data_IF_422404935721
#
_entry.id   IF_422404935721
#
_cell.length_a   1.000
_cell.length_b   1.000
_cell.length_c   1.000
_cell.angle_alpha   90.00
_cell.angle_beta   90.00
_cell.angle_gamma   90.00
#
_symmetry.space_group_name_H-M   'P 1'
#
loop_
_entity.id
_entity.type
_entity.pdbx_description
1 polymer ?
#
# COMPACT_ATOMS: atom_id res chain seq x y z
N UNK A 1 -71.82 98.01 -64.80
CA UNK A 1 -72.18 98.43 -63.20
C UNK A 1 -70.63 97.53 -62.93
N UNK A 2 -69.61 98.92 -62.44
CA UNK A 2 -68.15 98.35 -61.67
C UNK A 2 -68.56 97.82 -60.00
N UNK A 3 -68.93 96.48 -59.64
CA UNK A 3 -68.92 96.26 -57.95
C UNK A 3 -67.09 96.01 -58.11
N UNK A 4 -66.45 96.95 -57.57
CA UNK A 4 -65.16 97.09 -57.30
C UNK A 4 -65.05 97.60 -55.81
N UNK A 5 -66.34 96.85 -54.84
CA UNK A 5 -65.65 96.85 -53.48
C UNK A 5 -65.54 95.86 -53.10
N UNK A 6 -64.01 95.38 -52.67
CA UNK A 6 -63.83 93.94 -52.48
C UNK A 6 -64.42 93.50 -50.62
N UNK A 7 -65.11 92.79 -50.58
CA UNK A 7 -65.73 92.64 -49.23
C UNK A 7 -64.82 92.25 -48.02
N UNK A 8 -64.77 93.22 -47.34
CA UNK A 8 -63.73 92.63 -46.41
C UNK A 8 -64.27 91.79 -45.22
N UNK A 9 -65.47 91.24 -45.33
CA UNK A 9 -66.42 90.31 -44.81
C UNK A 9 -65.52 89.01 -44.96
N UNK A 10 -64.56 88.60 -45.93
CA UNK A 10 -64.15 87.49 -46.22
C UNK A 10 -62.70 87.49 -45.88
N UNK A 11 -62.24 88.21 -45.70
CA UNK A 11 -60.84 87.85 -44.83
C UNK A 11 -61.16 87.57 -43.32
N UNK A 12 -62.18 87.39 -42.57
CA UNK A 12 -62.56 87.27 -41.35
C UNK A 12 -63.11 85.85 -40.90
N UNK A 13 -63.92 85.64 -42.29
CA UNK A 13 -64.28 84.15 -42.18
C UNK A 13 -63.80 83.44 -43.77
N UNK A 14 -63.77 82.22 -43.36
CA UNK A 14 -63.93 81.21 -44.88
C UNK A 14 -65.05 81.12 -45.32
N UNK A 15 -64.47 81.45 -46.58
CA UNK A 15 -65.83 81.65 -47.96
C UNK A 15 -66.55 80.20 -47.97
N UNK A 16 -65.78 78.83 -47.28
CA UNK A 16 -66.25 77.62 -47.86
C UNK A 16 -67.07 76.89 -47.17
N UNK A 17 -66.83 77.69 -45.45
CA UNK A 17 -67.55 77.08 -44.34
C UNK A 17 -67.84 77.80 -43.27
N UNK A 18 -67.85 79.58 -43.41
CA UNK A 18 -68.07 80.77 -42.25
C UNK A 18 -67.09 80.29 -41.42
N UNK A 19 -66.28 79.55 -40.95
CA UNK A 19 -65.42 79.77 -40.09
C UNK A 19 -64.50 80.81 -39.87
N UNK A 20 -64.85 81.53 -38.25
CA UNK A 20 -63.58 82.52 -38.18
C UNK A 20 -62.04 82.67 -38.30
N UNK A 21 -61.26 83.27 -39.23
CA UNK A 21 -59.86 82.41 -39.36
C UNK A 21 -58.80 83.22 -38.51
N UNK A 22 -59.33 84.02 -37.91
CA UNK A 22 -58.57 85.20 -37.13
C UNK A 22 -58.19 84.06 -35.50
N UNK A 23 -58.97 83.01 -34.92
CA UNK A 23 -58.98 81.97 -34.12
C UNK A 23 -57.80 81.03 -34.80
N UNK A 24 -57.82 80.29 -35.62
CA UNK A 24 -56.98 79.64 -36.43
C UNK A 24 -55.41 80.01 -36.77
N UNK A 25 -55.37 81.62 -37.26
CA UNK A 25 -54.09 82.14 -37.81
C UNK A 25 -53.77 82.39 -36.20
N UNK A 26 -54.31 82.92 -35.22
CA UNK A 26 -53.68 83.23 -33.86
C UNK A 26 -52.84 81.90 -33.25
N UNK A 27 -53.70 80.35 -33.31
CA UNK A 27 -53.35 79.72 -33.10
C UNK A 27 -51.62 79.21 -33.82
N UNK A 28 -52.01 78.86 -35.40
CA UNK A 28 -50.60 78.77 -36.07
C UNK A 28 -49.19 79.81 -35.31
N UNK A 29 -50.10 81.17 -35.41
CA UNK A 29 -48.85 81.43 -35.21
C UNK A 29 -48.34 80.91 -33.69
N UNK A 30 -48.86 81.19 -32.47
CA UNK A 30 -48.63 80.52 -31.31
C UNK A 30 -47.58 79.33 -31.90
N UNK A 31 -48.16 78.39 -32.33
CA UNK A 31 -47.52 77.29 -32.66
C UNK A 31 -46.28 77.22 -33.10
N UNK A 32 -46.46 78.30 -34.30
CA UNK A 32 -45.06 78.06 -35.24
C UNK A 32 -44.24 79.00 -34.46
N UNK A 33 -44.13 80.06 -32.98
CA UNK A 33 -43.68 80.71 -32.26
C UNK A 33 -42.93 79.73 -31.42
N UNK A 34 -43.77 78.50 -30.57
CA UNK A 34 -43.34 78.00 -30.18
C UNK A 34 -42.26 76.57 -30.64
N UNK A 35 -42.42 76.64 -31.92
CA UNK A 35 -42.02 75.73 -32.77
C UNK A 35 -39.95 76.55 -33.47
N UNK A 36 -40.25 77.84 -33.36
CA UNK A 36 -39.36 78.51 -33.85
C UNK A 36 -38.45 78.84 -32.57
N UNK A 37 -39.19 79.03 -31.00
CA UNK A 37 -38.63 79.29 -29.64
C UNK A 37 -37.47 77.17 -29.35
N UNK A 38 -38.17 76.55 -30.04
CA UNK A 38 -37.53 75.04 -29.72
C UNK A 38 -36.93 75.18 -30.66
N UNK A 39 -36.54 74.94 -31.87
CA UNK A 39 -35.44 75.10 -33.27
C UNK A 39 -34.33 76.28 -32.37
N UNK A 40 -34.41 77.06 -32.30
CA UNK A 40 -33.49 78.26 -31.72
C UNK A 40 -32.80 77.64 -30.12
N UNK A 41 -33.31 76.76 -29.42
CA UNK A 41 -32.79 76.26 -28.09
C UNK A 41 -32.07 74.84 -28.74
N UNK A 42 -32.38 74.02 -29.66
CA UNK A 42 -32.01 73.06 -29.65
C UNK A 42 -30.77 73.56 -31.03
N UNK A 43 -30.74 74.40 -31.66
CA UNK A 43 -29.30 74.49 -32.12
C UNK A 43 -28.17 75.27 -31.28
N UNK A 44 -28.96 76.21 -30.00
CA UNK A 44 -27.84 76.96 -29.19
C UNK A 44 -27.45 75.14 -27.96
N UNK A 45 -28.32 74.39 -28.20
CA UNK A 45 -27.63 73.18 -27.29
C UNK A 45 -26.67 71.80 -28.40
N UNK A 46 -26.43 72.67 -29.23
CA UNK A 46 -25.99 71.83 -31.19
C UNK A 46 -26.52 70.68 -30.87
N UNK A 47 -27.83 70.36 -30.83
CA UNK A 47 -29.05 69.48 -31.31
C UNK A 47 -29.34 69.50 -33.05
N UNK A 48 -27.76 69.54 -33.71
CA UNK A 48 -28.45 70.19 -34.98
C UNK A 48 -29.35 69.04 -36.01
N UNK A 49 -29.50 68.08 -35.74
CA UNK A 49 -30.37 67.46 -36.23
C UNK A 49 -31.94 67.19 -35.70
N UNK A 50 -32.49 67.43 -34.55
CA UNK A 50 -33.56 68.01 -33.88
C UNK A 50 -33.46 69.54 -34.12
N UNK A 51 -32.86 70.21 -33.96
CA UNK A 51 -32.83 71.83 -34.70
C UNK A 51 -33.80 71.48 -36.35
N UNK A 52 -32.74 70.99 -37.25
CA UNK A 52 -33.65 70.88 -38.59
C UNK A 52 -35.11 70.55 -38.67
N UNK A 53 -35.07 69.03 -38.07
CA UNK A 53 -36.63 68.50 -38.35
C UNK A 53 -37.42 69.77 -37.45
N UNK A 54 -37.34 70.55 -36.52
CA UNK A 54 -38.24 71.36 -36.33
C UNK A 54 -38.33 72.08 -36.98
N UNK A 55 -37.67 72.78 -37.57
CA UNK A 55 -37.52 74.20 -38.37
C UNK A 55 -37.99 73.99 -39.91
N UNK A 56 -37.95 72.54 -40.22
CA UNK A 56 -38.94 71.93 -41.35
C UNK A 56 -40.13 72.23 -41.16
N UNK A 57 -40.94 72.24 -40.39
CA UNK A 57 -42.58 72.35 -40.31
C UNK A 57 -42.54 73.45 -40.84
N UNK A 58 -42.18 74.63 -40.68
CA UNK A 58 -42.11 75.80 -40.86
C UNK A 58 -41.94 76.38 -42.60
N UNK A 59 -41.06 75.65 -43.00
CA UNK A 59 -40.80 75.38 -44.57
C UNK A 59 -42.28 75.31 -45.70
N UNK A 60 -43.08 74.50 -44.97
CA UNK A 60 -44.23 74.07 -45.65
C UNK A 60 -45.43 75.56 -45.26
N UNK A 61 -45.11 76.51 -44.69
CA UNK A 61 -46.26 77.49 -44.60
C UNK A 61 -46.27 78.23 -45.87
N UNK A 62 -47.85 78.54 -45.80
CA UNK A 62 -48.51 79.37 -47.80
C UNK A 62 -49.00 80.81 -47.20
N UNK A 63 -49.42 80.38 -46.04
CA UNK A 63 -50.20 81.92 -45.39
C UNK A 63 -49.46 82.96 -45.84
N UNK A 64 -49.29 83.90 -46.59
CA UNK A 64 -49.10 85.27 -46.70
C UNK A 64 -49.06 86.26 -45.47
N UNK A 65 -49.32 85.90 -44.63
CA UNK A 65 -49.68 86.93 -43.09
C UNK A 65 -48.04 86.09 -42.46
N UNK A 66 -47.92 84.68 -42.40
CA UNK A 66 -46.99 83.73 -41.82
C UNK A 66 -45.54 84.44 -42.79
N UNK A 67 -45.47 84.23 -43.94
CA UNK A 67 -43.72 84.78 -44.57
C UNK A 67 -42.92 84.56 -43.63
N UNK A 68 -42.96 86.07 -42.99
CA UNK A 68 -41.84 86.44 -42.08
C UNK A 68 -41.51 85.04 -41.09
N UNK A 69 -41.82 83.69 -41.04
CA UNK A 69 -41.63 82.59 -40.37
C UNK A 69 -40.59 81.50 -41.62
N UNK A 70 -40.92 82.37 -43.20
CA UNK A 70 -39.90 81.38 -44.22
C UNK A 70 -39.19 82.28 -44.80
N UNK A 71 -38.82 83.60 -43.99
CA UNK A 71 -37.86 84.15 -44.12
C UNK A 71 -36.26 83.41 -42.92
N UNK A 72 -37.55 83.59 -41.90
CA UNK A 72 -36.65 83.20 -40.48
C UNK A 72 -36.48 81.65 -40.83
N UNK A 73 -36.69 80.74 -41.32
CA UNK A 73 -36.26 79.59 -41.83
C UNK A 73 -34.85 79.53 -42.93
N UNK A 74 -35.14 80.19 -43.70
CA UNK A 74 -33.80 80.29 -44.73
C UNK A 74 -32.87 80.82 -44.09
N UNK A 75 -32.84 82.05 -43.09
CA UNK A 75 -31.75 82.53 -42.00
C UNK A 75 -31.04 81.00 -41.05
N UNK A 76 -32.79 80.55 -40.41
CA UNK A 76 -31.95 79.53 -39.85
C UNK A 76 -31.81 78.17 -40.14
N UNK A 77 -31.75 77.59 -41.26
CA UNK A 77 -30.86 77.02 -41.90
C UNK A 77 -29.55 76.92 -42.18
N UNK A 78 -29.60 78.06 -43.04
CA UNK A 78 -28.04 78.89 -43.16
C UNK A 78 -26.95 79.00 -41.62
N UNK A 79 -27.29 79.63 -40.86
CA UNK A 79 -26.91 79.39 -39.63
C UNK A 79 -26.92 77.81 -38.87
N UNK A 80 -27.73 76.64 -39.01
CA UNK A 80 -27.89 75.77 -38.88
C UNK A 80 -26.57 75.06 -39.15
N UNK A 81 -26.36 75.30 -40.41
CA UNK A 81 -24.98 74.67 -41.51
C UNK A 81 -23.89 75.12 -41.40
N UNK A 82 -24.09 76.72 -40.69
CA UNK A 82 -22.60 77.68 -40.73
C UNK A 82 -22.09 76.48 -39.13
N UNK A 83 -22.99 76.29 -38.36
CA UNK A 83 -22.67 76.11 -36.88
C UNK A 83 -22.41 74.70 -37.09
N UNK A 84 -23.59 73.81 -37.62
CA UNK A 84 -23.14 72.49 -37.62
C UNK A 84 -21.79 72.10 -37.96
N UNK A 85 -21.39 72.50 -39.14
CA UNK A 85 -19.92 72.10 -39.73
C UNK A 85 -18.94 72.71 -39.24
N UNK A 86 -18.92 74.40 -38.79
CA UNK A 86 -17.81 74.39 -37.80
C UNK A 86 -17.92 73.69 -36.26
N UNK A 87 -18.80 73.32 -35.96
CA UNK A 87 -18.70 72.51 -34.23
C UNK A 87 -18.32 71.34 -34.45
N UNK A 88 -18.71 70.27 -35.97
CA UNK A 88 -18.08 68.54 -36.18
C UNK A 88 -16.25 69.14 -36.67
N UNK A 89 -15.69 70.37 -37.24
CA UNK A 89 -14.57 70.35 -37.48
C UNK A 89 -13.80 70.95 -36.52
N UNK A 90 -14.31 71.39 -35.20
CA UNK A 90 -13.85 71.77 -33.76
C UNK A 90 -13.90 70.04 -32.93
N UNK A 91 -14.82 69.48 -33.22
CA UNK A 91 -14.98 68.12 -32.82
C UNK A 91 -13.97 66.98 -33.34
N UNK A 92 -13.74 67.28 -34.30
CA UNK A 92 -12.88 66.62 -35.49
C UNK A 92 -11.32 66.84 -34.70
N UNK A 93 -10.96 68.09 -34.75
CA UNK A 93 -9.50 68.52 -33.81
C UNK A 93 -9.33 68.35 -32.82
N UNK A 94 -10.49 68.08 -31.60
CA UNK A 94 -10.49 67.90 -30.17
C UNK A 94 -9.83 66.66 -29.96
N UNK A 95 -10.70 65.75 -31.00
CA UNK A 95 -10.91 63.94 -31.16
C UNK A 95 -9.74 63.55 -31.64
N UNK A 96 -8.69 64.00 -32.24
CA UNK A 96 -6.86 63.87 -32.56
C UNK A 96 -6.49 64.17 -31.66
N UNK A 97 -6.32 65.56 -31.05
CA UNK A 97 -5.78 66.06 -30.27
C UNK A 97 -6.20 64.93 -29.02
N UNK A 98 -6.70 64.62 -28.80
CA UNK A 98 -6.86 63.62 -27.71
C UNK A 98 -6.08 62.40 -27.97
N UNK A 99 -6.71 61.39 -29.35
CA UNK A 99 -6.22 60.49 -29.57
C UNK A 99 -4.44 60.72 -30.01
N UNK A 100 -3.79 61.32 -29.83
CA UNK A 100 -2.28 62.15 -30.17
C UNK A 100 -1.71 61.71 -28.43
N UNK A 101 -2.64 62.83 -27.37
CA UNK A 101 -2.14 62.78 -25.91
C UNK A 101 -2.45 61.22 -25.80
N UNK A 102 -3.43 60.33 -26.06
CA UNK A 102 -3.84 59.09 -25.70
C UNK A 102 -2.30 57.73 -26.16
N UNK A 103 -1.96 58.18 -27.65
CA UNK A 103 -0.80 57.44 -28.13
C UNK A 103 0.59 57.99 -27.56
N UNK A 104 0.87 58.72 -26.67
CA UNK A 104 1.98 59.13 -26.02
C UNK A 104 1.71 59.51 -24.51
N UNK A 105 0.62 58.53 -24.18
CA UNK A 105 0.75 57.57 -23.15
C UNK A 105 0.04 59.05 -22.27
N UNK A 106 -0.24 60.43 -21.99
CA UNK A 106 -0.57 61.35 -21.85
C UNK A 106 -2.43 61.49 -21.50
N UNK A 107 -2.80 60.28 -20.50
CA UNK A 107 -4.04 60.92 -20.44
C UNK A 107 -4.60 61.77 -20.00
N UNK A 108 -4.12 62.26 -18.69
CA UNK A 108 -4.72 63.46 -18.16
C UNK A 108 -4.68 64.63 -19.23
N UNK A 109 -4.31 64.75 -20.43
CA UNK A 109 -4.30 65.98 -21.60
C UNK A 109 -5.44 65.66 -22.21
N UNK A 110 -5.14 64.29 -23.07
CA UNK A 110 -6.44 63.30 -23.30
C UNK A 110 -7.62 63.70 -22.89
N UNK A 111 -8.05 63.17 -21.27
CA UNK A 111 -9.52 63.74 -21.06
C UNK A 111 -9.45 65.39 -20.65
N UNK A 112 -8.83 65.66 -20.60
CA UNK A 112 -8.94 67.63 -20.83
C UNK A 112 -9.38 68.13 -21.96
N UNK A 113 -8.68 67.59 -22.77
CA UNK A 113 -9.25 67.46 -24.57
C UNK A 113 -10.18 67.31 -24.42
N UNK A 114 -11.12 66.09 -23.98
CA UNK A 114 -12.46 65.14 -24.49
C UNK A 114 -13.11 66.20 -23.98
N UNK A 115 -13.05 66.93 -22.53
CA UNK A 115 -13.96 67.39 -21.45
C UNK A 115 -14.25 68.50 -22.29
N UNK A 116 -13.67 69.36 -22.81
CA UNK A 116 -14.23 70.34 -23.67
C UNK A 116 -15.29 70.09 -24.93
N UNK A 117 -15.26 69.08 -25.39
CA UNK A 117 -16.62 68.05 -26.21
C UNK A 117 -17.73 69.00 -25.36
N UNK A 118 -18.88 69.09 -26.75
CA UNK A 118 -20.14 69.42 -25.44
C UNK A 118 -21.11 68.00 -25.56
N UNK A 119 -21.59 68.32 -24.15
CA UNK A 119 -22.27 66.25 -24.08
C UNK A 119 -23.15 66.46 -25.59
N UNK A 120 -23.87 66.90 -26.01
CA UNK A 120 -24.74 66.80 -27.05
C UNK A 120 -23.98 66.51 -28.39
N UNK A 121 -22.64 66.62 -28.08
CA UNK A 121 -21.74 65.62 -29.31
C UNK A 121 -21.07 64.53 -29.04
N UNK A 122 -21.03 64.11 -27.39
CA UNK A 122 -20.36 63.37 -27.09
C UNK A 122 -20.64 61.85 -28.00
N UNK A 123 -21.92 61.80 -28.68
CA UNK A 123 -21.70 60.35 -29.30
C UNK A 123 -22.10 60.53 -31.16
N UNK A 124 -21.40 61.72 -31.38
CA UNK A 124 -21.67 62.22 -32.58
C UNK A 124 -20.24 61.37 -33.16
N UNK A 125 -20.83 60.67 -34.73
CA UNK A 125 -19.65 60.11 -35.00
C UNK A 125 -19.11 61.02 -36.13
N UNK A 126 -17.44 61.86 -36.50
CA UNK A 126 -17.38 61.98 -37.15
C UNK A 126 -16.61 60.99 -38.60
N UNK A 127 -16.64 61.34 -39.91
CA UNK A 127 -16.00 60.49 -40.83
C UNK A 127 -14.61 60.34 -40.85
N UNK A 128 -13.57 59.47 -40.52
CA UNK A 128 -12.36 59.10 -40.64
C UNK A 128 -12.02 59.05 -38.99
N UNK A 129 -13.07 59.33 -38.30
CA UNK A 129 -12.78 59.15 -36.85
C UNK A 129 -13.29 58.04 -36.29
N UNK A 130 -12.43 56.27 -35.84
CA UNK A 130 -13.28 55.20 -35.62
C UNK A 130 -14.59 55.50 -34.26
N UNK A 131 -14.14 56.35 -33.75
CA UNK A 131 -14.27 56.56 -32.14
C UNK A 131 -15.32 57.56 -31.62
N UNK A 132 -16.45 57.95 -31.05
CA UNK A 132 -16.76 58.98 -30.61
C UNK A 132 -16.22 59.81 -29.33
N UNK A 133 -16.14 60.68 -28.99
CA UNK A 133 -16.11 61.52 -27.77
C UNK A 133 -16.15 60.54 -26.59
N UNK A 134 -17.50 59.99 -26.52
CA UNK A 134 -17.90 59.58 -25.18
C UNK A 134 -17.15 57.69 -24.77
N UNK A 135 -16.43 57.06 -26.06
CA UNK A 135 -16.02 56.08 -26.32
C UNK A 135 -14.45 56.19 -25.61
N UNK A 136 -13.75 57.30 -26.38
CA UNK A 136 -12.17 57.87 -25.94
C UNK A 136 -12.59 58.28 -24.45
N UNK A 137 -13.39 58.74 -23.91
CA UNK A 137 -13.56 59.45 -22.40
C UNK A 137 -13.43 57.91 -21.25
N UNK A 138 -13.98 57.04 -21.69
CA UNK A 138 -14.62 55.76 -21.13
C UNK A 138 -13.00 55.45 -21.41
N UNK A 139 -12.64 54.89 -22.52
CA UNK A 139 -11.55 54.47 -22.45
C UNK A 139 -10.34 54.82 -21.83
N UNK A 140 -10.34 56.10 -22.16
CA UNK A 140 -9.24 57.35 -21.09
C UNK A 140 -9.45 57.29 -19.48
N UNK A 141 -10.56 56.88 -18.70
CA UNK A 141 -11.06 56.47 -17.45
C UNK A 141 -10.61 55.11 -17.29
N UNK A 142 -11.21 54.08 -17.97
CA UNK A 142 -10.53 53.03 -17.77
C UNK A 142 -9.29 52.66 -17.64
N UNK A 143 -8.07 53.38 -18.60
CA UNK A 143 -6.91 53.27 -18.54
C UNK A 143 -6.01 54.06 -17.08
N UNK A 144 -7.06 55.35 -17.09
CA UNK A 144 -6.28 56.00 -15.66
C UNK A 144 -6.45 55.32 -14.30
N UNK A 145 -7.67 54.40 -14.12
CA UNK A 145 -7.85 53.55 -13.06
C UNK A 145 -7.18 52.73 -13.05
N UNK A 146 -6.85 52.33 -13.77
CA UNK A 146 -6.05 50.91 -13.99
C UNK A 146 -4.52 51.54 -13.63
N UNK A 147 -4.23 52.70 -14.61
CA UNK A 147 -2.83 53.09 -13.93
C UNK A 147 -2.50 53.24 -12.46
N UNK A 148 -3.52 53.82 -12.27
CA UNK A 148 -3.65 54.54 -10.22
C UNK A 148 -3.64 53.22 -9.47
N UNK A 149 -4.17 51.53 -9.97
CA UNK A 149 -4.64 50.98 -9.44
C UNK A 149 -3.16 49.98 -8.94
N UNK A 150 -2.59 49.56 -10.54
CA UNK A 150 -1.10 49.64 -10.64
C UNK A 150 -0.32 49.87 -10.02
N UNK A 151 -0.38 51.67 -9.81
CA UNK A 151 0.49 52.39 -8.86
C UNK A 151 0.33 51.79 -7.46
N UNK A 152 -0.85 51.73 -6.97
CA UNK A 152 -0.83 51.82 -5.80
C UNK A 152 -0.22 49.93 -5.36
N UNK A 153 -0.35 49.08 -6.12
CA UNK A 153 0.27 47.73 -5.63
C UNK A 153 1.17 47.59 -5.89
N UNK A 154 2.05 48.37 -6.88
CA UNK A 154 3.47 48.16 -7.06
C UNK A 154 3.56 48.78 -5.75
N UNK A 155 3.39 50.33 -5.56
CA UNK A 155 4.20 50.65 -4.12
C UNK A 155 4.04 49.89 -2.89
N UNK A 156 2.77 49.68 -2.89
CA UNK A 156 2.35 48.55 -1.85
C UNK A 156 3.26 47.65 -1.76
N UNK A 157 3.39 46.50 -2.68
CA UNK A 157 4.00 45.51 -2.55
C UNK A 157 5.83 45.65 -2.52
N UNK A 158 5.98 46.32 -3.02
CA UNK A 158 7.58 46.98 -2.57
C UNK A 158 7.85 47.70 -1.46
N UNK A 159 6.83 48.27 -0.63
CA UNK A 159 7.32 48.66 0.67
C UNK A 159 6.82 47.68 1.26
N UNK A 160 6.39 46.60 0.93
CA UNK A 160 6.15 45.35 2.14
C UNK A 160 7.05 44.39 2.13
N UNK A 161 8.13 44.76 1.26
CA UNK A 161 9.34 43.65 0.24
C UNK A 161 8.20 42.61 -0.23
N UNK A 162 7.36 42.08 -0.61
CA UNK A 162 6.49 41.43 -1.33
C UNK A 162 6.45 41.51 -2.72
N UNK A 163 7.59 40.55 -3.10
CA UNK A 163 8.27 41.21 -4.72
C UNK A 163 7.55 39.67 -5.64
N UNK A 164 6.68 38.65 -4.73
CA UNK A 164 6.00 37.66 -5.62
C UNK A 164 5.09 38.23 -6.44
N UNK A 165 5.42 37.66 -7.90
CA UNK A 165 4.40 38.03 -8.67
C UNK A 165 4.58 39.41 -9.29
N UNK A 166 5.01 40.37 -8.89
CA UNK A 166 5.58 41.52 -9.21
C UNK A 166 6.08 41.90 -10.72
N UNK A 167 6.58 40.97 -11.18
CA UNK A 167 6.94 41.47 -12.74
C UNK A 167 5.78 41.63 -13.51
N UNK A 168 5.14 40.79 -13.64
CA UNK A 168 3.91 41.07 -14.34
C UNK A 168 3.18 42.31 -14.37
N UNK A 169 2.69 42.71 -13.47
CA UNK A 169 2.14 43.73 -13.23
C UNK A 169 2.77 45.34 -13.35
N UNK A 170 4.38 45.21 -12.98
CA UNK A 170 5.14 46.26 -13.77
C UNK A 170 5.44 46.36 -15.18
N UNK A 171 5.38 45.23 -15.76
CA UNK A 171 5.52 44.96 -17.20
C UNK A 171 4.14 45.64 -17.42
N UNK A 172 3.09 45.36 -17.38
CA UNK A 172 1.68 46.22 -17.67
C UNK A 172 1.48 47.08 -17.01
N UNK A 173 2.54 47.84 -16.09
CA UNK A 173 2.33 49.59 -15.82
C UNK A 173 3.29 50.07 -16.88
N UNK A 174 4.41 49.59 -17.26
CA UNK A 174 5.22 49.72 -18.49
C UNK A 174 4.52 50.03 -19.84
N UNK A 175 3.75 49.02 -20.36
CA UNK A 175 2.88 49.06 -21.31
C UNK A 175 1.75 50.15 -20.95
N UNK A 176 0.88 50.45 -19.65
CA UNK A 176 0.38 51.73 -19.99
C UNK A 176 0.91 52.86 -19.97
N UNK A 177 2.70 53.52 -19.40
CA UNK A 177 3.11 54.18 -19.39
C UNK A 177 4.65 53.97 -19.29
N UNK A 178 5.37 53.68 -21.05
CA UNK A 178 6.55 53.36 -21.08
C UNK A 178 7.39 54.11 -20.24
N UNK A 179 7.33 55.56 -20.03
CA UNK A 179 8.21 56.94 -20.03
C UNK A 179 8.63 56.46 -18.18
N UNK A 180 8.78 55.85 -17.60
CA UNK A 180 8.85 56.18 -16.30
C UNK A 180 10.64 55.07 -15.96
N UNK A 181 11.57 56.30 -15.46
CA UNK A 181 12.53 55.57 -15.34
C UNK A 181 12.69 54.93 -13.56
N UNK A 182 12.11 54.35 -12.89
CA UNK A 182 12.26 54.21 -11.85
C UNK A 182 11.57 52.78 -12.03
N UNK A 183 10.33 52.56 -12.94
CA UNK A 183 9.59 51.58 -12.95
C UNK A 183 10.77 50.46 -14.07
N UNK A 184 11.36 51.08 -14.78
CA UNK A 184 11.74 50.08 -15.55
C UNK A 184 13.55 49.84 -15.12
N UNK A 185 13.73 50.48 -13.84
CA UNK A 185 15.30 49.70 -13.11
C UNK A 185 14.30 48.68 -12.15
N UNK A 186 13.03 49.16 -11.46
CA UNK A 186 12.38 47.84 -10.48
C UNK A 186 12.33 46.57 -11.47
N UNK A 187 11.99 46.66 -13.22
CA UNK A 187 11.62 45.69 -13.87
C UNK A 187 12.78 44.94 -13.83
N UNK A 188 13.77 45.57 -14.50
CA UNK A 188 15.41 45.02 -14.70
C UNK A 188 15.74 44.18 -12.77
N UNK A 189 15.53 44.93 -11.95
CA UNK A 189 15.95 44.41 -10.46
C UNK A 189 15.06 42.83 -10.36
N UNK A 190 13.65 43.03 -10.88
CA UNK A 190 12.80 41.99 -10.60
C UNK A 190 13.36 40.89 -11.70
N UNK A 191 13.87 40.85 -13.26
CA UNK A 191 14.17 40.08 -13.82
C UNK A 191 15.66 39.70 -13.43
N UNK A 192 16.35 39.86 -13.06
CA UNK A 192 17.30 39.49 -12.78
C UNK A 192 17.00 38.61 -11.14
N UNK A 193 16.44 39.11 -10.45
CA UNK A 193 16.35 38.38 -9.43
C UNK A 193 15.47 37.07 -9.62
N UNK A 194 14.65 36.95 -10.32
CA UNK A 194 14.23 35.95 -11.16
C UNK A 194 15.32 35.13 -12.00
N UNK A 195 15.71 35.60 -12.34
CA UNK A 195 16.64 34.70 -13.54
C UNK A 195 18.13 34.12 -11.76
N UNK A 196 18.36 34.83 -11.00
CA UNK A 196 19.03 34.53 -9.53
C UNK A 196 18.41 32.73 -9.26
N UNK A 197 17.69 33.69 -9.16
CA UNK A 197 16.63 32.28 -8.65
C UNK A 197 16.47 30.65 -9.18
N UNK A 198 16.27 31.69 -10.66
CA UNK A 198 16.34 29.96 -11.29
C UNK A 198 17.36 29.45 -11.63
N UNK A 199 18.58 30.34 -11.80
CA UNK A 199 19.93 30.03 -11.82
C UNK A 199 20.39 28.81 -10.45
N UNK A 200 20.01 29.32 -9.22
CA UNK A 200 20.54 28.80 -7.46
C UNK A 200 19.94 27.71 -7.39
N UNK A 201 18.20 27.33 -8.62
CA UNK A 201 17.99 26.07 -8.78
C UNK A 201 18.27 25.41 -9.48
N UNK A 202 18.78 25.62 -10.21
CA UNK A 202 19.72 24.83 -11.32
C UNK A 202 20.69 24.23 -10.48
N UNK A 203 21.99 24.36 -10.41
CA UNK A 203 23.03 24.47 -9.28
C UNK A 203 22.31 23.27 -8.29
N UNK A 204 21.09 23.81 -7.33
CA UNK A 204 20.82 23.15 -6.21
C UNK A 204 20.52 21.71 -6.74
N UNK A 205 19.86 21.84 -8.10
CA UNK A 205 19.13 20.45 -8.71
C UNK A 205 20.64 19.41 -9.35
N UNK A 206 21.52 20.09 -9.72
CA UNK A 206 23.15 19.58 -9.68
C UNK A 206 23.29 19.16 -8.48
N UNK A 207 24.02 19.47 -7.67
CA UNK A 207 24.01 19.14 -6.47
C UNK A 207 23.67 18.39 -5.97
N UNK A 208 21.88 18.24 -5.86
CA UNK A 208 21.43 16.83 -4.88
C UNK A 208 21.55 15.96 -6.42
N UNK A 209 21.93 16.28 -7.34
CA UNK A 209 21.83 14.95 -8.23
C UNK A 209 23.17 14.57 -8.28
N UNK A 210 24.11 14.96 -7.87
CA UNK A 210 25.87 14.84 -7.24
C UNK A 210 25.43 14.26 -6.04
N UNK A 211 24.69 14.63 -4.94
CA UNK A 211 25.02 13.66 -3.61
C UNK A 211 23.64 12.76 -3.67
N UNK A 212 22.88 12.26 -4.63
CA UNK A 212 22.34 11.25 -4.74
C UNK A 212 22.91 9.85 -5.23
N UNK A 213 24.21 10.68 -6.48
CA UNK A 213 25.08 9.63 -6.86
C UNK A 213 26.33 8.88 -5.80
N UNK A 214 26.92 9.80 -4.95
CA UNK A 214 27.46 9.78 -3.83
C UNK A 214 26.66 9.07 -2.46
N UNK A 215 24.95 8.80 -2.48
CA UNK A 215 24.46 8.16 -1.51
C UNK A 215 24.23 9.13 -0.03
N UNK A 216 24.39 10.35 -0.66
CA UNK A 216 23.83 11.50 0.55
C UNK A 216 22.63 11.39 0.40
N UNK A 217 21.86 11.03 0.87
CA UNK A 217 20.78 11.52 0.63
C UNK A 217 19.60 11.94 1.20
N UNK A 218 20.10 12.68 2.57
CA UNK A 218 19.93 13.65 3.46
C UNK A 218 19.87 15.05 2.91
N UNK A 219 21.63 15.01 2.49
CA UNK A 219 21.92 16.14 1.95
C UNK A 219 21.30 16.67 0.73
N UNK A 220 20.68 15.80 -0.26
CA UNK A 220 20.40 15.83 -1.07
C UNK A 220 19.12 16.56 -0.77
N UNK A 221 18.29 15.89 -0.20
CA UNK A 221 16.78 16.62 0.78
C UNK A 221 16.74 18.22 0.84
N UNK A 222 17.90 18.40 1.69
CA UNK A 222 18.24 19.38 2.49
C UNK A 222 18.46 20.76 1.36
N UNK A 223 19.15 20.28 -0.06
CA UNK A 223 19.71 21.48 -0.91
C UNK A 223 18.32 21.61 -1.32
N UNK A 224 17.39 20.57 -2.09
CA UNK A 224 16.36 20.98 -2.23
C UNK A 224 15.60 21.55 -1.90
N UNK A 225 15.18 21.17 -0.52
CA UNK A 225 14.32 22.27 0.03
C UNK A 225 15.02 23.78 0.61
N UNK A 226 15.86 24.22 0.69
CA UNK A 226 16.53 25.10 0.62
C UNK A 226 16.13 25.72 -0.90
N UNK A 227 15.92 25.90 -1.72
CA UNK A 227 15.03 26.25 -3.05
C UNK A 227 13.41 26.88 -2.71
N UNK A 228 13.20 28.00 -2.98
CA UNK A 228 12.20 28.74 -3.24
C UNK A 228 11.04 28.07 -4.16
N UNK A 229 9.80 27.70 -3.53
CA UNK A 229 8.56 27.29 -3.73
C UNK A 229 8.40 28.36 -5.53
N UNK A 230 8.45 29.36 -5.43
CA UNK A 230 8.40 30.17 -6.79
C UNK A 230 9.30 29.83 -7.83
N UNK A 231 10.43 29.07 -7.89
CA UNK A 231 11.53 28.58 -8.93
C UNK A 231 10.92 27.19 -9.10
N UNK A 232 10.30 26.67 -8.24
CA UNK A 232 10.11 25.09 -8.23
C UNK A 232 9.24 24.43 -9.89
N UNK A 233 10.11 23.27 -9.83
CA UNK A 233 9.65 22.38 -11.37
C UNK A 233 9.66 21.15 -11.39
N UNK A 234 9.56 20.46 -11.94
CA UNK A 234 8.79 18.77 -12.48
C UNK A 234 10.48 18.59 -11.26
N UNK A 235 11.40 18.72 -12.33
CA UNK A 235 13.14 17.81 -11.89
C UNK A 235 13.08 18.17 -10.07
N UNK A 236 13.17 19.55 -10.05
CA UNK A 236 13.12 19.47 -8.72
C UNK A 236 12.37 18.97 -7.53
N UNK A 237 11.01 18.25 -7.79
CA UNK A 237 9.88 17.62 -7.56
C UNK A 237 10.41 16.10 -7.85
N UNK A 238 10.78 15.77 -8.97
CA UNK A 238 11.08 14.15 -8.99
C UNK A 238 12.24 13.46 -8.36
N UNK A 239 13.36 15.03 -8.11
CA UNK A 239 14.77 14.22 -7.43
C UNK A 239 14.26 14.74 -5.87
N UNK A 240 13.77 15.59 -5.46
CA UNK A 240 12.76 15.37 -3.95
C UNK A 240 12.34 14.10 -3.97
N UNK A 241 11.34 13.68 -4.66
CA UNK A 241 10.69 12.06 -3.99
C UNK A 241 11.66 11.38 -4.48
N UNK A 242 12.49 10.79 -5.44
CA UNK A 242 13.48 10.22 -5.53
C UNK A 242 14.57 10.25 -4.03
N UNK A 243 15.17 11.09 -3.97
CA UNK A 243 16.23 10.98 -2.88
C UNK A 243 15.33 10.78 -1.48
N UNK A 244 13.91 10.80 -0.89
CA UNK A 244 13.37 10.60 -0.14
C UNK A 244 12.83 8.98 -0.32
N UNK A 245 12.10 8.44 -1.04
CA UNK A 245 12.22 6.82 -1.34
C UNK A 245 13.39 6.32 -0.93
N UNK A 246 14.76 6.26 -1.54
CA UNK A 246 16.10 5.91 -1.23
C UNK A 246 16.17 6.50 0.48
N UNK A 247 15.89 7.24 1.26
CA UNK A 247 15.99 7.49 2.34
C UNK A 247 15.24 6.52 3.37
N UNK A 248 13.95 6.49 2.67
CA UNK A 248 13.33 5.56 3.63
C UNK A 248 13.30 3.91 3.20
N UNK A 249 13.97 3.92 1.72
CA UNK A 249 14.21 2.41 1.76
C UNK A 249 15.15 2.13 2.93
N UNK A 250 16.68 2.57 2.58
CA UNK A 250 17.61 2.38 3.76
C UNK A 250 16.99 2.77 5.25
N UNK A 251 16.06 3.97 5.59
CA UNK A 251 15.73 3.28 6.93
C UNK A 251 15.13 2.10 7.02
N UNK A 252 14.05 1.70 6.41
CA UNK A 252 13.49 0.29 6.56
C UNK A 252 14.67 -0.67 6.60
N UNK A 253 15.27 -0.97 5.75
CA UNK A 253 16.27 -1.94 5.83
C UNK A 253 16.92 -2.25 6.95
N UNK A 254 17.20 -0.83 7.74
CA UNK A 254 18.14 -0.83 8.81
C UNK A 254 17.30 -1.32 9.97
N UNK A 255 15.92 -0.43 10.34
CA UNK A 255 15.04 -1.49 11.08
C UNK A 255 14.95 -2.76 11.42
N UNK A 256 14.83 -3.02 9.81
CA UNK A 256 14.77 -4.37 9.38
C UNK A 256 16.24 -5.64 9.92
N UNK A 257 17.45 -5.37 9.70
CA UNK A 257 18.70 -5.53 10.44
C UNK A 257 18.46 -5.06 11.86
N UNK A 258 17.89 -4.70 12.63
CA UNK A 258 17.53 -4.22 13.86
C UNK A 258 17.18 -4.94 14.47
N UNK A 259 15.95 -5.26 13.86
CA UNK A 259 14.76 -6.05 14.75
C UNK A 259 15.57 -7.45 14.23
N UNK A 260 15.83 -8.01 13.33
CA UNK A 260 16.32 -8.93 13.10
C UNK A 260 17.20 -9.72 14.16
N UNK A 261 18.86 -8.56 14.18
CA UNK A 261 19.56 -8.76 15.45
C UNK A 261 19.41 -8.63 16.73
N UNK A 262 17.93 -7.88 17.08
CA UNK A 262 17.49 -7.98 18.26
C UNK A 262 16.41 -9.25 19.11
N UNK A 263 16.18 -9.90 17.97
CA UNK A 263 15.40 -10.91 17.76
C UNK A 263 16.42 -12.34 17.78
N UNK A 264 17.77 -12.37 17.60
CA UNK A 264 18.73 -13.41 16.84
C UNK A 264 18.05 -14.51 16.12
N UNK A 265 17.55 -13.29 14.96
CA UNK A 265 17.37 -13.93 13.58
C UNK A 265 18.31 -13.71 12.56
N UNK A 266 19.00 -14.50 12.46
CA UNK A 266 20.57 -14.39 11.37
C UNK A 266 19.74 -14.48 9.72
N UNK A 267 18.66 -15.62 9.75
CA UNK A 267 18.04 -16.19 8.71
C UNK A 267 17.86 -15.23 7.43
N UNK A 268 18.52 -15.23 5.95
CA UNK A 268 18.25 -13.77 5.31
C UNK A 268 18.79 -12.94 5.03
N UNK A 269 19.34 -12.56 6.73
CA UNK A 269 20.28 -11.38 6.84
C UNK A 269 21.28 -10.55 6.04
N UNK A 270 21.73 -11.52 5.62
CA UNK A 270 23.07 -10.90 4.88
C UNK A 270 22.69 -10.27 3.04
N UNK A 271 21.76 -11.32 3.06
CA UNK A 271 20.74 -10.48 1.86
C UNK A 271 20.49 -8.71 1.72
N UNK A 272 19.68 -8.33 2.97
CA UNK A 272 19.03 -7.41 3.56
C UNK A 272 20.58 -6.24 3.68
N UNK A 273 21.17 -6.46 4.50
CA UNK A 273 22.65 -5.84 4.79
C UNK A 273 23.09 -5.80 3.17
N UNK A 274 23.30 -6.76 2.22
CA UNK A 274 23.78 -6.17 0.88
C UNK A 274 23.01 -5.46 0.17
N UNK A 275 21.51 -5.59 0.07
CA UNK A 275 20.60 -4.53 -0.31
C UNK A 275 21.35 -3.27 0.13
N UNK A 276 21.26 -3.18 1.83
CA UNK A 276 21.01 -1.96 2.58
C UNK A 276 22.66 -0.65 2.04
N UNK A 277 23.99 -2.13 1.78
CA UNK A 277 25.24 -1.82 1.70
C UNK A 277 25.05 -1.12 -0.16
N UNK A 278 24.33 -1.50 -1.00
CA UNK A 278 24.07 -1.32 -2.16
C UNK A 278 23.74 0.36 -2.19
N UNK A 279 22.76 0.51 -1.19
CA UNK A 279 21.90 1.83 -0.87
C UNK A 279 23.16 2.84 -0.04
N UNK A 280 24.01 2.41 0.45
CA UNK A 280 24.86 3.27 1.30
C UNK A 280 26.10 2.56 1.87
N UNK A 281 27.24 2.09 1.09
CA UNK A 281 28.23 1.58 0.96
C UNK A 281 29.23 1.92 2.08
N UNK A 282 29.30 3.42 2.25
CA UNK A 282 30.10 3.60 3.83
C UNK A 282 29.24 3.15 4.93
N UNK A 283 29.66 2.03 5.65
CA UNK A 283 28.70 1.57 6.82
C UNK A 283 29.53 0.66 7.43
N UNK A 284 30.71 0.94 8.04
CA UNK A 284 31.66 0.30 8.51
C UNK A 284 31.18 -1.23 9.33
N UNK A 285 30.04 -0.98 10.57
CA UNK A 285 29.31 -1.42 11.20
C UNK A 285 28.61 -2.54 10.46
N UNK A 286 27.84 -2.47 9.12
CA UNK A 286 27.20 -3.37 8.65
C UNK A 286 28.19 -4.22 7.83
N UNK A 287 29.80 -3.80 7.17
CA UNK A 287 30.39 -4.25 6.30
C UNK A 287 30.94 -5.64 7.66
N UNK A 288 31.71 -5.20 8.92
CA UNK A 288 32.02 -5.77 9.88
C UNK A 288 30.72 -6.90 10.32
N UNK A 289 29.58 -6.26 10.32
CA UNK A 289 28.18 -7.63 10.26
C UNK A 289 28.46 -8.67 9.16
N UNK A 290 28.65 -7.76 8.11
CA UNK A 290 28.55 -9.03 7.04
C UNK A 290 29.25 -9.89 7.23
N UNK A 291 30.47 -9.82 7.28
CA UNK A 291 31.82 -10.53 7.67
C UNK A 291 31.83 -11.64 8.47
N UNK A 292 31.48 -11.27 9.74
CA UNK A 292 30.82 -12.31 10.89
C UNK A 292 29.58 -13.08 10.58
N UNK A 293 28.67 -12.17 9.99
CA UNK A 293 27.84 -13.75 9.27
C UNK A 293 28.05 -14.26 8.25
N UNK A 294 28.93 -14.33 7.31
CA UNK A 294 29.87 -15.10 6.41
C UNK A 294 30.38 -16.38 6.97
N UNK A 295 31.36 -15.28 7.91
CA UNK A 295 32.31 -16.18 8.91
C UNK A 295 31.31 -17.39 9.78
N UNK A 296 30.01 -17.01 10.73
CA UNK A 296 29.14 -18.18 11.19
C UNK A 296 28.67 -19.11 10.15
N UNK A 297 27.82 -18.72 8.98
CA UNK A 297 27.58 -19.63 8.13
C UNK A 297 28.65 -20.53 7.63
N UNK A 298 29.60 -20.03 7.32
CA UNK A 298 30.67 -21.01 6.79
C UNK A 298 31.11 -22.04 7.80
N UNK A 299 31.06 -21.68 9.32
CA UNK A 299 31.22 -22.85 10.93
C UNK A 299 29.61 -23.53 10.65
N UNK A 300 28.70 -22.91 10.57
CA UNK A 300 27.61 -23.97 10.47
C UNK A 300 27.62 -25.23 9.49
N UNK A 301 28.07 -24.91 8.50
CA UNK A 301 28.51 -25.23 7.18
C UNK A 301 29.54 -26.56 7.12
N UNK A 302 30.45 -26.39 7.79
CA UNK A 302 31.60 -27.45 8.19
C UNK A 302 30.98 -28.21 9.02
N UNK A 303 30.35 -27.80 9.94
CA UNK A 303 29.56 -28.61 11.61
C UNK A 303 28.60 -29.27 10.42
N UNK A 304 27.35 -29.44 9.87
CA UNK A 304 26.86 -29.96 9.28
C UNK A 304 27.24 -30.97 8.30
N UNK A 305 28.17 -30.75 7.65
CA UNK A 305 29.16 -31.44 6.78
C UNK A 305 29.85 -32.63 7.57
N UNK A 306 30.07 -32.32 9.22
CA UNK A 306 30.71 -33.21 9.77
C UNK A 306 30.00 -33.93 10.69
N UNK A 307 28.81 -33.43 10.94
CA UNK A 307 27.47 -34.46 11.23
C UNK A 307 26.91 -35.43 9.98
N UNK A 308 27.02 -34.88 9.48
CA UNK A 308 26.50 -35.69 7.61
C UNK A 308 27.51 -36.65 7.70
N UNK A 309 28.98 -36.66 7.58
CA UNK A 309 29.70 -37.86 7.50
C UNK A 309 29.84 -38.69 8.90
N UNK A 310 29.76 -38.35 9.93
CA UNK A 310 29.51 -39.11 11.20
C UNK A 310 28.51 -39.63 11.28
N UNK A 311 27.18 -39.35 10.70
CA UNK A 311 25.63 -39.99 10.23
C UNK A 311 25.78 -40.98 8.72
N UNK A 312 26.82 -40.90 7.92
CA UNK A 312 26.80 -41.62 7.16
C UNK A 312 27.94 -43.01 7.92
N UNK A 313 29.05 -42.57 8.30
CA UNK A 313 29.65 -43.77 9.07
C UNK A 313 29.08 -44.49 9.76
N UNK A 314 27.69 -43.96 11.14
CA UNK A 314 26.95 -44.81 11.81
C UNK A 314 26.17 -45.22 10.65
N UNK A 315 25.57 -45.12 10.03
CA UNK A 315 24.52 -45.71 8.94
C UNK A 315 25.94 -47.17 8.09
N UNK A 316 26.99 -46.47 8.32
CA UNK A 316 27.73 -48.38 7.57
C UNK A 316 27.58 -49.13 8.70
N UNK A 317 28.20 -48.54 9.76
CA UNK A 317 28.34 -49.58 11.01
C UNK A 317 26.73 -49.88 10.89
N UNK A 318 25.15 -50.17 10.93
CA UNK A 318 24.34 -50.64 11.36
C UNK A 318 23.73 -49.97 12.56
N UNK A 319 24.29 -48.71 12.84
CA UNK A 319 24.06 -48.20 14.30
C UNK A 319 23.06 -46.55 13.84
N UNK A 320 22.21 -47.10 13.41
CA UNK A 320 20.79 -46.08 12.95
C UNK A 320 20.42 -45.43 14.40
N UNK A 321 20.08 -45.71 15.45
CA UNK A 321 19.80 -44.84 16.82
C UNK A 321 20.89 -43.39 16.55
N UNK A 322 22.32 -44.09 16.79
CA UNK A 322 23.37 -43.21 16.61
C UNK A 322 23.46 -42.54 15.85
N UNK A 323 22.98 -42.83 14.47
CA UNK A 323 22.76 -41.54 13.52
C UNK A 323 21.81 -40.74 13.14
N UNK A 324 20.80 -41.05 13.85
CA UNK A 324 19.16 -40.66 13.82
C UNK A 324 19.42 -39.26 15.01
N UNK A 325 20.22 -39.64 16.41
CA UNK A 325 20.56 -38.80 17.77
C UNK A 325 21.61 -37.76 16.61
N UNK A 326 22.68 -38.11 15.81
CA UNK A 326 23.94 -37.28 15.75
C UNK A 326 22.98 -36.12 14.62
N UNK A 327 21.85 -36.53 13.79
CA UNK A 327 21.45 -35.60 12.59
C UNK A 327 20.20 -34.88 13.70
N UNK A 328 19.52 -35.62 14.77
CA UNK A 328 18.69 -34.25 15.55
C UNK A 328 19.20 -33.59 16.21
N UNK A 329 20.54 -33.84 16.67
CA UNK A 329 21.31 -32.59 16.73
C UNK A 329 21.48 -31.42 15.97
N UNK A 330 21.07 -31.21 14.90
CA UNK A 330 20.56 -30.15 14.46
C UNK A 330 19.66 -29.54 14.47
N UNK A 331 19.98 -28.38 15.13
CA UNK A 331 18.46 -27.69 15.19
C UNK A 331 17.61 -26.99 14.12
N UNK A 332 16.43 -27.24 14.23
CA UNK A 332 15.16 -27.66 12.91
C UNK A 332 15.77 -26.01 12.09
N UNK A 333 15.90 -25.12 12.39
CA UNK A 333 16.27 -24.12 11.86
C UNK A 333 17.53 -23.73 10.49
N UNK A 334 18.29 -25.03 10.87
CA UNK A 334 19.56 -24.86 10.57
C UNK A 334 19.37 -26.39 9.70
N UNK A 335 18.35 -27.00 9.77
CA UNK A 335 18.55 -28.39 8.87
C UNK A 335 18.11 -27.94 6.98
N UNK A 336 18.97 -28.46 6.30
CA UNK A 336 19.29 -28.64 5.17
C UNK A 336 18.17 -29.83 4.28
N UNK A 337 17.85 -29.31 3.31
CA UNK A 337 17.22 -30.15 2.43
C UNK A 337 17.91 -31.78 2.21
N UNK A 338 19.31 -31.46 2.40
CA UNK A 338 20.43 -32.76 2.54
C UNK A 338 20.08 -33.16 3.78
N UNK A 339 20.21 -32.61 4.88
CA UNK A 339 20.07 -33.25 6.28
C UNK A 339 19.20 -33.80 6.21
N UNK A 340 18.05 -33.31 5.79
CA UNK A 340 16.73 -33.96 5.99
C UNK A 340 16.50 -35.08 5.04
N UNK A 341 16.96 -35.06 3.68
CA UNK A 341 16.62 -36.55 3.21
C UNK A 341 17.33 -37.22 3.98
N UNK A 342 18.84 -37.09 4.30
CA UNK A 342 19.99 -38.36 5.30
C UNK A 342 18.61 -38.77 6.36
N UNK A 343 18.27 -38.05 7.43
CA UNK A 343 17.60 -38.23 8.05
C UNK A 343 16.35 -39.69 8.00
N UNK A 344 15.42 -38.90 6.82
CA UNK A 344 14.36 -39.76 6.66
C UNK A 344 15.23 -41.16 6.03
N UNK A 345 16.11 -41.40 4.85
CA UNK A 345 17.03 -42.68 4.38
C UNK A 345 17.61 -43.34 5.92
N UNK A 346 17.95 -42.63 6.86
CA UNK A 346 18.63 -43.35 8.26
C UNK A 346 17.48 -44.23 8.57
N UNK A 347 16.25 -43.44 8.61
CA UNK A 347 14.92 -43.78 9.16
C UNK A 347 14.02 -45.23 8.43
N UNK A 348 14.68 -45.50 7.26
CA UNK A 348 13.97 -46.09 5.91
C UNK A 348 14.87 -47.62 6.24
N UNK A 349 16.21 -47.19 5.99
CA UNK A 349 17.00 -47.90 5.93
C UNK A 349 16.91 -48.81 7.17
N UNK A 350 16.65 -48.55 8.59
CA UNK A 350 16.73 -49.10 9.98
C UNK A 350 15.27 -50.03 9.57
N UNK A 351 14.16 -48.97 9.38
CA UNK A 351 13.00 -49.66 9.18
C UNK A 351 13.14 -51.40 8.53
N UNK A 352 13.90 -51.18 7.02
CA UNK A 352 14.62 -51.82 6.42
C UNK A 352 15.04 -53.22 6.86
N UNK A 353 15.90 -52.98 7.45
CA UNK A 353 16.89 -53.99 8.66
C UNK A 353 15.78 -54.65 9.58
N UNK A 354 15.24 -53.55 10.57
CA UNK A 354 14.39 -54.54 11.33
C UNK A 354 13.21 -55.70 10.37
N UNK A 355 12.52 -55.10 9.43
CA UNK A 355 11.76 -56.36 8.40
C UNK A 355 12.37 -57.39 8.32
N UNK A 356 13.21 -57.19 7.69
CA UNK A 356 14.43 -58.06 7.06
C UNK A 356 15.29 -59.17 8.58
N UNK A 357 15.24 -58.71 9.49
CA UNK A 357 15.73 -59.27 10.53
C UNK A 357 14.69 -60.09 11.09
N UNK A 358 13.09 -59.88 11.35
CA UNK A 358 11.94 -60.52 11.60
C UNK A 358 11.62 -61.62 10.77
N UNK A 359 11.65 -60.96 9.17
CA UNK A 359 11.31 -62.08 8.75
C UNK A 359 12.53 -63.65 8.40
N UNK A 360 13.89 -63.66 8.60
CA UNK A 360 14.29 -64.24 9.25
C UNK A 360 14.39 -65.26 10.49
N UNK A 361 13.76 -64.84 11.33
CA UNK A 361 13.43 -65.07 12.55
C UNK A 361 14.76 -64.38 13.45
N UNK A 362 15.28 -63.31 13.69
CA UNK A 362 16.28 -62.91 14.83
C UNK A 362 16.02 -62.00 15.11
N UNK A 363 14.72 -62.28 16.21
CA UNK A 363 14.37 -61.20 16.81
C UNK A 363 15.45 -60.70 17.55
N UNK A 364 16.21 -61.12 17.94
CA UNK A 364 17.81 -60.51 18.90
C UNK A 364 18.35 -59.47 18.00
N UNK A 365 18.20 -59.82 16.46
CA UNK A 365 18.78 -58.37 15.66
C UNK A 365 17.54 -57.70 15.92
N UNK A 366 15.91 -57.93 15.37
CA UNK A 366 15.21 -57.04 15.77
C UNK A 366 14.74 -56.20 16.88
N UNK A 367 15.33 -56.72 18.02
CA UNK A 367 15.30 -56.22 19.09
C UNK A 367 16.01 -55.23 19.45
N UNK A 368 17.61 -55.50 18.82
CA UNK A 368 18.94 -54.55 19.04
C UNK A 368 18.32 -53.37 18.75
N UNK A 369 17.87 -53.39 17.38
CA UNK A 369 17.95 -52.28 16.59
C UNK A 369 16.20 -51.15 17.09
N UNK A 370 15.04 -52.00 17.50
CA UNK A 370 14.03 -51.66 18.61
C UNK A 370 14.03 -52.28 19.11
N UNK A 371 14.38 -51.68 20.63
CA UNK A 371 13.85 -52.45 21.68
C UNK A 371 12.45 -52.47 22.27
N UNK A 372 11.72 -51.68 21.47
CA UNK A 372 10.22 -51.76 22.03
C UNK A 372 9.40 -52.32 20.69
N UNK A 373 9.93 -52.94 19.84
CA UNK A 373 9.63 -53.73 18.77
C UNK A 373 8.70 -55.40 19.07
N UNK A 374 7.37 -54.62 18.78
CA UNK A 374 6.15 -56.02 19.23
C UNK A 374 6.43 -57.38 18.81
N UNK A 375 6.67 -57.18 17.11
CA UNK A 375 6.64 -58.80 16.40
C UNK A 375 8.04 -59.22 16.78
N UNK A 376 9.18 -58.82 17.47
CA UNK A 376 10.39 -59.28 18.01
C UNK A 376 10.06 -59.61 18.98
N UNK A 377 9.62 -58.78 20.32
CA UNK A 377 9.56 -59.34 21.33
C UNK A 377 8.46 -60.48 21.49
N UNK A 378 7.40 -60.84 20.57
CA UNK A 378 6.26 -61.73 20.34
C UNK A 378 7.30 -63.08 20.03
N UNK A 379 8.59 -63.38 18.80
CA UNK A 379 9.14 -63.96 18.20
C UNK A 379 9.89 -64.53 19.73
N UNK A 380 10.58 -63.88 20.50
CA UNK A 380 11.80 -64.04 21.61
C UNK A 380 10.41 -64.75 22.54
N UNK A 381 9.40 -64.31 23.07
CA UNK A 381 8.40 -64.81 23.93
C UNK A 381 8.21 -66.44 23.22
N UNK A 382 8.17 -66.38 21.65
CA UNK A 382 7.33 -67.83 21.71
C UNK A 382 8.68 -69.11 21.48
N UNK A 383 9.83 -68.68 21.04
CA UNK A 383 10.76 -69.18 21.25
C UNK A 383 11.09 -70.04 22.50
N UNK A 384 10.99 -69.00 23.78
CA UNK A 384 11.33 -69.71 24.83
C UNK A 384 9.95 -70.13 25.99
N UNK A 385 9.03 -70.12 25.38
CA UNK A 385 7.74 -70.89 25.44
C UNK A 385 8.44 -72.33 24.57
N UNK A 386 8.75 -72.27 23.58
CA UNK A 386 8.77 -73.77 22.77
C UNK A 386 9.66 -74.47 23.61
N UNK A 387 11.04 -73.68 24.23
CA UNK A 387 12.31 -74.19 24.93
C UNK A 387 12.07 -74.73 26.23
N UNK A 388 11.04 -74.30 26.95
CA UNK A 388 10.39 -74.92 28.17
C UNK A 388 9.12 -75.99 27.87
N UNK A 389 8.84 -76.46 26.72
CA UNK A 389 8.09 -77.76 26.49
C UNK A 389 8.70 -78.41 26.22
N UNK A 390 9.88 -78.45 25.85
CA UNK A 390 11.04 -79.66 25.50
C UNK A 390 11.43 -80.24 26.68
N UNK A 391 11.87 -79.17 27.59
CA UNK A 391 11.94 -79.77 29.00
C UNK A 391 10.99 -80.47 30.19
N UNK A 392 9.81 -80.08 29.74
CA UNK A 392 9.07 -80.97 30.39
C UNK A 392 8.61 -81.79 29.80
N UNK A 393 8.55 -82.16 28.56
CA UNK A 393 8.55 -83.59 27.76
C UNK A 393 9.84 -84.26 28.52
N UNK A 394 10.53 -84.04 28.50
CA UNK A 394 11.72 -84.67 29.36
C UNK A 394 12.03 -85.46 30.48
N UNK A 395 11.35 -84.64 31.39
CA UNK A 395 10.93 -84.72 33.01
C UNK A 395 9.62 -86.05 33.12
N UNK A 396 8.64 -86.06 31.79
CA UNK A 396 7.53 -86.88 31.73
C UNK A 396 8.18 -88.32 31.59
N UNK A 397 9.08 -88.47 31.00
CA UNK A 397 9.82 -89.81 30.43
C UNK A 397 10.56 -90.61 30.90
N UNK A 398 11.12 -89.87 32.44
CA UNK A 398 11.63 -90.71 33.19
C UNK A 398 11.17 -91.27 34.82
N UNK A 399 9.44 -90.85 35.13
CA UNK A 399 8.87 -90.92 36.07
C UNK A 399 7.87 -92.43 36.16
N UNK A 400 8.07 -93.07 34.93
CA UNK A 400 6.87 -94.12 35.12
C UNK A 400 7.41 -95.73 34.31
N UNK A 401 8.57 -95.93 35.25
CA UNK A 401 8.64 -97.63 35.68
C UNK A 401 8.29 -97.92 36.66
N UNK A 402 7.44 -98.52 37.01
CA UNK A 402 7.25 -98.82 38.80
C UNK A 402 8.04 -100.28 38.61
N UNK A 403 8.70 -100.27 39.84
CA UNK A 403 9.17 -101.91 39.93
C UNK A 403 8.50 -102.68 40.25
N UNK A 404 8.84 -103.69 39.66
CA UNK A 404 7.94 -104.92 39.79
C UNK A 404 7.56 -105.69 40.57
N UNK A 405 9.55 -105.79 41.70
CA UNK A 405 9.73 -106.41 42.66
C UNK A 405 8.68 -106.24 44.35
N UNK A 406 8.91 -104.70 43.63
CA UNK A 406 7.21 -104.46 45.21
C UNK A 406 6.31 -104.48 44.73
N UNK A 407 5.76 -105.35 43.82
CA UNK A 407 4.45 -105.51 43.43
C UNK A 407 4.20 -107.16 43.44
N UNK A 408 5.00 -108.11 43.45
CA UNK A 408 5.44 -109.42 43.90
C UNK A 408 5.81 -109.89 45.00
N UNK A 409 6.26 -108.95 46.10
CA UNK A 409 6.03 -108.87 47.68
C UNK A 409 4.72 -108.46 48.46
N UNK A 410 3.99 -107.96 47.45
CA UNK A 410 2.59 -107.85 48.27
C UNK A 410 1.74 -108.53 47.99
N UNK A 411 1.73 -109.39 46.41
CA UNK A 411 1.19 -110.39 46.37
C UNK A 411 1.61 -111.81 47.45
N UNK A 412 2.82 -111.61 47.61
CA UNK A 412 3.20 -113.23 48.35
C UNK A 412 2.81 -112.92 49.85
N UNK A 413 2.68 -111.91 49.90
CA UNK A 413 2.37 -111.38 51.61
C UNK A 413 0.98 -111.67 51.75
N UNK A 414 0.21 -111.27 50.71
CA UNK A 414 -1.17 -111.64 50.80
C UNK A 414 -1.48 -113.05 50.97
N UNK A 415 -1.06 -113.80 49.77
CA UNK A 415 -1.20 -115.25 50.18
C UNK A 415 -0.86 -116.13 50.88
N UNK A 416 -0.14 -115.65 51.59
CA UNK A 416 0.91 -116.51 52.91
C UNK A 416 -0.29 -116.33 54.03
N UNK A 417 -1.34 -115.63 54.17
CA UNK A 417 -2.10 -115.35 55.47
C UNK A 417 -3.08 -116.08 54.84
N UNK A 418 -3.83 -116.21 53.94
CA UNK A 418 -4.90 -116.63 53.16
C UNK A 418 -5.10 -118.33 52.99
N UNK A 419 -3.62 -119.07 52.91
CA UNK A 419 -3.17 -120.29 52.70
C UNK A 419 -3.12 -121.47 54.62
N UNK A 420 -4.21 -121.21 54.83
CA UNK A 420 -4.09 -122.16 56.02
C UNK A 420 -3.15 -123.78 56.34
N UNK A 421 -2.26 -123.61 56.74
CA UNK A 421 -1.45 -124.97 56.43
C UNK A 421 0.06 -124.65 55.88
N UNK A 422 -0.04 -124.07 54.92
CA UNK A 422 1.50 -123.87 54.14
C UNK A 422 2.02 -122.67 54.05
N UNK A 423 1.54 -121.88 55.10
CA UNK A 423 2.02 -120.48 55.17
C UNK A 423 3.12 -120.35 55.52
N UNK A 424 3.90 -120.85 56.53
CA UNK A 424 5.29 -120.65 56.82
C UNK A 424 6.33 -120.42 55.74
N UNK A 425 6.36 -121.21 54.66
CA UNK A 425 7.50 -120.88 53.44
C UNK A 425 7.13 -120.23 52.67
N UNK A 426 5.95 -119.63 52.64
CA UNK A 426 5.41 -118.08 51.70
C UNK A 426 5.51 -116.82 52.23
N UNK A 427 5.63 -117.01 53.74
CA UNK A 427 5.77 -115.92 54.69
C UNK A 427 7.11 -115.59 54.64
N UNK A 428 8.36 -116.38 54.52
CA UNK A 428 9.84 -116.38 54.26
C UNK A 428 10.06 -115.66 52.95
N UNK A 429 9.75 -116.07 52.24
CA UNK A 429 9.61 -115.33 51.27
C UNK A 429 9.03 -113.82 50.62
N UNK A 430 7.94 -113.83 51.20
CA UNK A 430 7.76 -112.12 51.19
C UNK A 430 8.56 -111.11 51.76
N UNK A 431 8.81 -111.99 53.03
CA UNK A 431 10.19 -111.00 54.27
C UNK A 431 10.77 -110.97 53.16
N UNK A 432 11.94 -111.46 52.19
CA UNK A 432 12.90 -111.62 51.54
C UNK A 432 12.81 -110.98 50.34
N UNK A 433 11.94 -111.20 49.72
CA UNK A 433 11.56 -109.63 48.61
C UNK A 433 10.94 -108.82 48.78
N UNK A 434 10.19 -108.21 50.20
CA UNK A 434 10.10 -107.17 50.75
C UNK A 434 11.59 -106.48 51.08
N UNK A 435 11.91 -107.07 51.85
CA UNK A 435 13.53 -106.37 51.78
C UNK A 435 14.39 -105.89 50.77
N UNK A 436 14.18 -106.96 49.83
CA UNK A 436 15.16 -106.80 48.49
C UNK A 436 14.58 -105.52 47.77
N UNK A 437 13.23 -105.65 47.81
CA UNK A 437 12.62 -104.26 47.18
C UNK A 437 13.06 -102.76 48.18
N UNK A 438 12.75 -103.13 49.16
CA UNK A 438 13.08 -101.65 50.04
C UNK A 438 14.34 -100.98 50.01
N UNK A 439 15.77 -102.15 49.61
CA UNK A 439 16.85 -101.74 49.22
C UNK A 439 17.10 -101.48 47.89
N UNK A 440 16.06 -101.59 46.73
CA UNK A 440 16.41 -101.45 45.54
C UNK A 440 15.28 -99.92 45.83
N UNK A 441 14.73 -99.43 46.32
CA UNK A 441 13.85 -98.21 46.54
C UNK A 441 14.68 -97.08 47.43
N UNK A 442 15.81 -97.88 48.33
CA UNK A 442 16.56 -96.83 49.31
C UNK A 442 17.43 -96.26 48.06
N UNK A 443 17.69 -96.94 46.83
CA UNK A 443 18.80 -96.62 46.23
C UNK A 443 18.10 -95.55 44.86
N UNK A 444 16.68 -95.61 44.78
CA UNK A 444 16.37 -94.56 44.19
C UNK A 444 16.19 -94.54 42.44
N UNK A 445 15.82 -96.27 42.76
CA UNK A 445 15.32 -97.01 41.26
C UNK A 445 13.90 -97.01 41.31
N UNK A 446 13.20 -96.07 41.64
CA UNK A 446 11.45 -95.86 41.62
C UNK A 446 11.14 -95.75 42.68
N UNK A 447 9.90 -95.29 42.71
CA UNK A 447 8.35 -95.09 43.77
C UNK A 447 7.76 -96.70 44.15
N UNK A 448 8.00 -97.30 45.17
CA UNK A 448 7.33 -98.62 45.75
C UNK A 448 7.20 -99.07 47.39
N UNK A 449 8.30 -97.91 47.47
CA UNK A 449 8.44 -98.65 49.21
C UNK A 449 7.31 -99.07 50.26
N UNK A 450 5.94 -98.10 49.54
CA UNK A 450 5.24 -98.35 50.75
C UNK A 450 4.48 -99.96 50.56
N UNK A 451 4.31 -100.74 49.09
CA UNK A 451 3.77 -101.67 48.60
C UNK A 451 5.09 -102.66 49.01
N UNK A 452 6.11 -102.66 48.86
CA UNK A 452 7.02 -103.37 49.52
C UNK A 452 6.98 -103.67 51.34
N UNK A 453 6.75 -102.54 51.96
CA UNK A 453 6.56 -102.63 53.21
C UNK A 453 5.23 -103.09 53.83
N UNK A 454 4.42 -103.00 52.93
CA UNK A 454 2.78 -103.94 53.31
C UNK A 454 3.17 -105.46 53.21
N UNK A 455 3.70 -105.64 52.21
CA UNK A 455 4.29 -107.34 51.81
C UNK A 455 5.51 -107.64 52.79
N UNK A 456 6.15 -107.02 53.41
CA UNK A 456 6.88 -107.57 54.81
C UNK A 456 5.79 -107.88 55.80
N UNK A 457 5.14 -106.52 56.57
CA UNK A 457 4.07 -107.03 57.53
C UNK A 457 3.11 -107.84 57.36
N UNK A 458 2.59 -108.34 56.32
CA UNK A 458 1.12 -109.14 55.86
C UNK A 458 2.29 -110.53 56.20
N UNK A 459 3.60 -110.41 55.60
CA UNK A 459 4.35 -111.91 55.75
C UNK A 459 4.51 -112.08 57.09
N UNK A 460 5.13 -111.40 57.96
CA UNK A 460 5.45 -111.37 59.54
C UNK A 460 3.92 -112.11 60.29
N UNK A 461 2.68 -111.53 59.81
CA UNK A 461 1.52 -111.98 60.45
C UNK A 461 1.18 -113.01 59.93
N UNK A 462 1.18 -113.75 58.79
CA UNK A 462 1.00 -114.92 58.42
C UNK A 462 2.06 -115.79 59.11
N UNK A 463 3.13 -115.42 59.24
CA UNK A 463 3.97 -116.82 60.01
C UNK A 463 3.16 -116.69 61.66
N UNK A 464 3.20 -115.40 62.32
CA UNK A 464 2.77 -115.45 63.47
C UNK A 464 1.26 -116.04 63.80
N UNK A 465 0.50 -115.95 62.55
CA UNK A 465 -0.55 -116.81 62.78
C UNK A 465 -0.33 -118.26 62.67
N UNK A 466 0.52 -118.63 61.39
CA UNK A 466 0.54 -120.17 61.62
C UNK A 466 1.36 -120.69 62.43
N UNK A 467 1.88 -120.34 63.39
CA UNK A 467 2.55 -120.79 64.45
C UNK A 467 1.88 -121.25 66.16
N UNK A 468 0.83 -119.93 65.64
CA UNK A 468 -0.49 -120.05 66.86
C UNK A 468 -1.33 -121.25 66.66
N UNK A 469 -1.66 -120.95 65.17
CA UNK A 469 -2.34 -122.29 65.37
C UNK A 469 -1.66 -123.54 65.26
N UNK A 470 -0.14 -124.13 64.96
CA UNK A 470 0.69 -125.02 65.34
C UNK A 470 0.87 -125.61 67.10
N UNK A 471 0.77 -124.31 67.80
CA UNK A 471 0.79 -124.33 68.91
C UNK A 471 -1.05 -124.63 69.53
N UNK A 472 -1.87 -124.20 69.01
CA UNK A 472 -3.15 -124.72 69.33
C UNK A 472 -3.46 -126.19 68.87
N UNK A 473 -2.61 -126.71 68.03
CA UNK A 473 -2.92 -128.02 67.80
C UNK A 473 -2.15 -129.07 68.41
N UNK A 474 -1.39 -128.37 69.28
CA UNK A 474 -0.52 -129.14 70.07
C UNK A 474 -0.73 -129.97 71.59
N UNK A 475 -2.05 -128.70 71.90
CA UNK A 475 -2.69 -128.44 73.18
C UNK A 475 -4.05 -128.91 73.41
#
# INVERSE_FOLDING_TARGET
MKCKVEIQTWNKACGECGAQQTPLVNKALADLKEIHDQAESLLADFDFQAAAEHSEVVASQTDTRLQHYTSWHEDFSARLESSRTSEYARLEELLQEAKTHEQVHDYNSASRTIAQVHSSLKQTTILGISDTAGEIDQRLTIKQARLKELEGIVRERVSKRDVAELLPLVNELLMLKPDRPEVKKLKLQLEQRTSDMVAYRDEACEQATQNISEQEYEEAIATLDAVSEEVSNQQLTDLRIKANDYLNQLNNLREQITTAVGAKQFNDLLSVIDQCLILKADQDDLLEMKEKLVNREAKLDTRHQQITSQALEYLQLLQFDAAIGTLSAIAPEYQTLSTLALYQRVTEEKANAITTALSEGDWKTALSLDGNNIQALQLRNSEMRSALVVDDNKKLKTNRTANTNAVVSLTTGLLSVVTCGCGFPLGVAAIVTGILAMQKCSRGAGNGWGMALAGLISGFAGIIWSLVLILASLA
#
